data_IF_374164666334
#
_entry.id   IF_374164666334
#
_cell.length_a   1.000
_cell.length_b   1.000
_cell.length_c   1.000
_cell.angle_alpha   90.00
_cell.angle_beta   90.00
_cell.angle_gamma   90.00
#
_symmetry.space_group_name_H-M   'P 1'
#
loop_
_entity.id
_entity.type
_entity.pdbx_description
1 polymer ?
#
# COMPACT_ATOMS: atom_id res chain seq x y z
N UNK A 1 36.21 41.99 19.01
CA UNK A 1 36.27 41.69 17.90
C UNK A 1 36.27 39.95 17.89
N UNK A 2 34.79 40.25 17.40
CA UNK A 2 34.81 38.34 17.64
C UNK A 2 33.80 37.76 16.09
N UNK A 3 34.52 38.05 15.16
CA UNK A 3 33.98 37.36 14.23
C UNK A 3 33.77 36.11 14.28
N UNK A 4 32.80 34.95 14.72
CA UNK A 4 32.61 33.70 14.50
C UNK A 4 31.54 33.55 13.74
N UNK A 5 31.60 34.02 12.57
CA UNK A 5 30.24 33.69 11.57
C UNK A 5 29.71 32.15 11.67
N UNK A 6 29.11 31.65 12.55
CA UNK A 6 28.84 30.03 12.41
C UNK A 6 28.35 30.00 10.88
N UNK A 7 29.38 29.42 10.06
CA UNK A 7 29.22 28.82 8.44
C UNK A 7 28.96 27.53 9.45
N UNK A 8 27.38 27.31 9.72
CA UNK A 8 26.50 26.12 9.41
C UNK A 8 26.79 25.73 7.80
N UNK A 9 27.25 24.64 7.59
CA UNK A 9 27.27 23.88 6.28
C UNK A 9 26.00 23.68 6.30
N UNK A 10 25.35 24.47 5.09
CA UNK A 10 24.24 24.45 4.75
C UNK A 10 23.86 22.87 4.33
N UNK A 11 23.51 22.22 4.96
CA UNK A 11 23.00 20.65 4.85
C UNK A 11 21.87 20.98 3.28
N UNK A 12 22.01 19.68 2.74
CA UNK A 12 20.75 20.10 1.47
C UNK A 12 19.18 19.60 2.43
N UNK A 13 18.12 19.04 1.70
CA UNK A 13 17.85 18.73 2.19
C UNK A 13 16.82 18.03 0.77
N UNK A 14 16.49 16.22 1.16
CA UNK A 14 15.44 15.57 0.05
C UNK A 14 14.51 16.06 0.13
N UNK A 15 13.34 16.04 -0.81
CA UNK A 15 12.43 16.22 -0.49
C UNK A 15 11.25 15.39 -1.22
N UNK A 16 10.62 14.42 -0.68
CA UNK A 16 10.03 13.18 -2.01
C UNK A 16 8.32 13.89 -1.87
N UNK A 17 7.95 14.17 -3.77
CA UNK A 17 6.88 14.50 -3.50
C UNK A 17 6.10 13.49 -4.71
N UNK A 18 4.58 13.37 -3.82
CA UNK A 18 3.51 12.73 -4.76
C UNK A 18 3.09 13.64 -5.58
N UNK A 19 3.13 12.92 -6.92
CA UNK A 19 2.02 13.24 -8.20
C UNK A 19 0.71 12.88 -8.16
N UNK A 20 -0.46 13.53 -9.06
CA UNK A 20 -1.43 13.06 -9.56
C UNK A 20 -1.62 11.12 -10.32
N UNK A 21 -2.07 10.34 -9.72
CA UNK A 21 -2.74 9.52 -9.95
C UNK A 21 -3.00 9.08 -11.31
N UNK A 22 -3.36 10.10 -11.41
CA UNK A 22 -4.50 10.22 -12.95
C UNK A 22 -5.17 11.83 -13.35
N UNK A 23 -5.60 12.01 -12.33
CA UNK A 23 -6.43 13.57 -12.57
C UNK A 23 -5.46 14.61 -11.82
N UNK A 24 -5.36 15.47 -13.00
CA UNK A 24 -4.30 16.83 -12.89
C UNK A 24 -5.11 17.70 -11.76
N UNK A 25 -6.20 18.04 -11.35
CA UNK A 25 -6.52 18.32 -10.17
C UNK A 25 -6.26 17.65 -8.99
N UNK A 26 -5.88 16.79 -8.82
CA UNK A 26 -4.85 16.68 -7.22
C UNK A 26 -3.96 16.75 -7.36
N UNK A 27 -3.33 17.18 -8.11
CA UNK A 27 -1.87 17.76 -7.80
C UNK A 27 -2.16 18.69 -6.52
N UNK A 28 -1.26 18.46 -5.10
CA UNK A 28 -1.01 19.54 -4.82
C UNK A 28 -0.73 21.08 -5.09
N UNK A 29 -1.54 21.83 -4.07
CA UNK A 29 -0.26 22.93 -4.49
C UNK A 29 1.13 23.12 -4.02
N UNK A 30 1.06 22.52 -3.02
CA UNK A 30 2.76 22.81 -2.60
C UNK A 30 3.97 22.42 -3.31
N UNK A 31 3.26 20.72 -4.16
CA UNK A 31 3.94 20.55 -5.29
C UNK A 31 4.05 21.58 -6.64
N UNK A 32 3.40 22.00 -6.75
CA UNK A 32 3.06 23.01 -7.95
C UNK A 32 4.53 23.90 -7.50
N UNK A 33 4.43 24.66 -6.38
CA UNK A 33 5.24 25.47 -6.02
C UNK A 33 6.81 25.08 -5.88
N UNK A 34 6.68 23.68 -5.67
CA UNK A 34 7.79 23.11 -5.30
C UNK A 34 8.74 22.61 -6.97
N UNK A 35 8.42 22.56 -7.67
CA UNK A 35 8.66 22.31 -8.98
C UNK A 35 9.08 23.60 -9.65
N UNK A 36 8.59 24.95 -9.56
CA UNK A 36 8.80 26.08 -9.84
C UNK A 36 10.06 26.57 -9.23
N UNK A 37 10.36 25.82 -8.00
CA UNK A 37 11.76 26.90 -7.01
C UNK A 37 12.59 25.62 -7.04
N UNK A 38 12.36 23.90 -7.50
CA UNK A 38 13.74 23.11 -7.50
C UNK A 38 14.30 23.49 -8.37
N UNK A 39 15.85 23.27 -8.03
CA UNK A 39 17.42 23.32 -8.34
C UNK A 39 17.34 22.27 -9.13
N UNK A 40 17.38 21.10 -8.80
CA UNK A 40 17.71 19.73 -8.79
C UNK A 40 16.39 18.62 -8.84
N UNK A 41 15.43 17.97 -9.84
CA UNK A 41 14.76 17.29 -9.94
C UNK A 41 15.16 16.19 -10.11
N UNK A 42 14.74 15.20 -9.11
CA UNK A 42 15.07 13.40 -9.95
C UNK A 42 13.62 13.04 -10.55
N UNK A 43 13.52 12.50 -11.63
CA UNK A 43 12.40 12.10 -11.63
C UNK A 43 12.24 10.81 -12.40
N UNK A 44 11.44 9.65 -12.31
CA UNK A 44 11.24 8.23 -12.84
C UNK A 44 11.39 8.86 -14.79
N UNK A 45 10.06 9.24 -15.21
CA UNK A 45 10.87 9.56 -16.26
C UNK A 45 10.66 11.04 -16.71
N UNK A 46 11.66 11.47 -16.84
CA UNK A 46 11.52 12.96 -17.23
C UNK A 46 10.93 13.41 -18.28
N UNK A 47 10.77 12.75 -19.68
CA UNK A 47 9.88 13.14 -20.53
C UNK A 47 8.13 13.33 -19.85
N UNK A 48 7.68 12.36 -19.02
CA UNK A 48 6.21 12.76 -18.29
C UNK A 48 6.05 13.61 -17.29
N UNK A 49 7.43 13.80 -16.49
CA UNK A 49 7.19 14.98 -15.53
C UNK A 49 7.12 16.02 -16.51
N UNK A 50 7.43 16.44 -17.39
CA UNK A 50 8.04 18.13 -18.74
C UNK A 50 6.30 17.66 -19.13
N UNK A 51 5.74 16.96 -19.62
CA UNK A 51 4.46 16.66 -19.81
C UNK A 51 3.13 17.03 -18.72
N UNK A 52 3.83 16.59 -17.61
CA UNK A 52 3.04 17.03 -15.96
C UNK A 52 2.88 18.58 -16.02
N UNK A 53 3.84 19.14 -16.09
CA UNK A 53 4.48 20.55 -15.75
C UNK A 53 3.75 21.38 -16.98
N UNK A 54 3.81 21.02 -17.95
CA UNK A 54 3.13 21.35 -19.03
C UNK A 54 1.57 21.69 -19.19
N UNK A 55 0.89 20.50 -18.71
CA UNK A 55 -0.68 20.19 -18.31
C UNK A 55 -0.66 21.30 -17.05
N UNK A 56 -0.12 21.05 -16.09
CA UNK A 56 -0.29 22.25 -15.14
C UNK A 56 0.21 23.46 -14.89
N UNK A 57 0.91 24.09 -16.03
CA UNK A 57 1.47 25.14 -16.56
C UNK A 57 2.23 25.89 -15.33
N UNK A 58 3.16 24.81 -15.26
CA UNK A 58 4.32 25.05 -14.37
C UNK A 58 5.66 24.92 -14.98
N UNK A 59 6.99 25.86 -15.00
CA UNK A 59 8.06 25.69 -15.35
C UNK A 59 9.06 25.35 -14.45
N UNK A 60 9.34 24.19 -15.15
CA UNK A 60 10.50 23.92 -13.59
C UNK A 60 11.82 24.81 -13.43
N UNK A 61 11.63 24.44 -11.93
CA UNK A 61 12.85 25.83 -11.71
C UNK A 61 13.11 26.89 -11.87
N UNK A 62 11.49 27.32 -12.43
CA UNK A 62 11.25 28.59 -12.86
C UNK A 62 11.85 29.78 -14.02
N UNK A 63 12.42 30.49 -13.68
CA UNK A 63 13.28 31.12 -14.92
C UNK A 63 14.67 30.89 -15.02
N UNK A 64 15.24 30.23 -14.18
CA UNK A 64 16.74 30.03 -13.56
C UNK A 64 16.73 28.16 -14.24
N UNK A 65 15.31 27.58 -14.30
CA UNK A 65 15.21 26.09 -14.92
C UNK A 65 15.76 25.30 -13.98
N UNK A 66 15.82 23.98 -13.96
CA UNK A 66 15.62 23.05 -12.69
C UNK A 66 16.69 21.93 -13.56
N UNK A 67 17.80 21.84 -13.18
CA UNK A 67 18.59 20.39 -13.34
C UNK A 67 17.45 19.44 -13.37
N UNK A 68 17.17 18.55 -14.43
CA UNK A 68 16.59 17.48 -14.47
C UNK A 68 17.27 16.14 -14.65
N UNK A 69 16.93 15.25 -13.63
CA UNK A 69 17.47 13.83 -13.98
C UNK A 69 16.79 12.53 -14.18
N UNK A 70 17.21 11.57 -14.59
CA UNK A 70 16.52 10.41 -14.77
C UNK A 70 16.84 9.73 -13.29
N UNK A 71 15.92 9.65 -12.73
CA UNK A 71 16.35 8.24 -11.44
C UNK A 71 15.08 7.50 -11.42
N UNK A 72 15.05 6.07 -11.77
CA UNK A 72 14.77 4.73 -11.85
C UNK A 72 15.43 4.02 -11.38
N UNK A 73 14.53 2.41 -11.09
CA UNK A 73 15.33 1.52 -10.44
C UNK A 73 16.47 0.97 -11.29
N UNK A 74 16.25 0.97 -12.28
CA UNK A 74 17.59 0.53 -12.97
C UNK A 74 18.89 1.14 -13.19
N UNK A 75 18.95 2.24 -12.52
CA UNK A 75 19.62 3.46 -12.46
C UNK A 75 20.20 4.13 -10.73
N UNK A 76 19.12 3.70 -10.12
CA UNK A 76 18.59 4.22 -8.41
C UNK A 76 20.04 4.23 -7.79
N UNK A 77 20.67 3.41 -8.07
CA UNK A 77 22.25 3.18 -7.43
C UNK A 77 23.18 4.30 -7.66
N UNK A 78 23.52 4.21 -9.03
CA UNK A 78 24.69 5.15 -9.46
C UNK A 78 24.03 6.77 -9.55
N UNK A 79 22.80 6.73 -9.61
CA UNK A 79 22.06 8.26 -9.67
C UNK A 79 22.12 8.55 -7.94
N UNK A 80 21.67 7.69 -7.23
CA UNK A 80 21.76 8.14 -5.60
C UNK A 80 22.53 8.61 -5.27
N UNK A 81 24.23 8.09 -5.56
CA UNK A 81 25.32 8.41 -5.28
C UNK A 81 25.42 10.12 -5.85
N UNK A 82 24.95 10.38 -6.96
CA UNK A 82 24.71 11.63 -7.91
C UNK A 82 24.29 12.78 -6.91
N UNK A 83 22.65 11.86 -6.42
CA UNK A 83 22.06 13.23 -5.94
C UNK A 83 22.23 13.28 -3.78
N UNK A 84 22.96 12.19 -3.56
CA UNK A 84 23.49 12.17 -2.69
C UNK A 84 24.87 13.51 -2.30
N UNK A 85 25.93 13.89 -3.57
CA UNK A 85 26.65 14.81 -3.45
C UNK A 85 25.73 15.48 -3.78
N UNK A 86 25.16 16.36 -4.19
CA UNK A 86 24.56 17.20 -4.61
C UNK A 86 23.94 17.88 -2.92
N UNK A 87 23.05 16.80 -2.23
CA UNK A 87 22.27 16.99 -1.10
C UNK A 87 23.82 17.63 0.59
N UNK A 88 24.99 16.68 -0.41
CA UNK A 88 26.10 17.27 0.45
C UNK A 88 26.27 18.45 0.14
N UNK A 89 26.89 18.95 -0.81
CA UNK A 89 26.72 20.08 -1.17
C UNK A 89 26.13 21.30 -0.15
N UNK A 90 25.01 20.49 0.02
CA UNK A 90 23.74 21.85 0.80
C UNK A 90 22.74 22.00 -0.42
N UNK A 91 22.68 21.41 -1.55
CA UNK A 91 21.63 21.76 -2.41
C UNK A 91 20.47 20.67 -1.88
N UNK A 92 18.80 21.66 -2.10
CA UNK A 92 17.91 20.79 -2.31
C UNK A 92 17.44 19.86 -3.36
N UNK A 93 16.89 18.59 -2.83
CA UNK A 93 17.13 17.76 -4.09
C UNK A 93 15.57 17.23 -3.60
N UNK A 94 14.60 17.26 -4.85
CA UNK A 94 12.97 17.20 -5.29
C UNK A 94 12.91 15.69 -6.32
N UNK A 95 12.29 14.75 -5.40
CA UNK A 95 12.51 13.49 -6.15
C UNK A 95 11.05 13.73 -6.83
N UNK A 96 10.44 12.96 -7.95
CA UNK A 96 9.17 12.83 -7.96
C UNK A 96 9.36 11.29 -8.69
N UNK A 97 8.00 10.46 -9.19
CA UNK A 97 7.69 9.49 -9.75
C UNK A 97 6.94 9.98 -10.63
N UNK A 98 6.55 8.71 -11.85
CA UNK A 98 5.33 9.15 -13.07
C UNK A 98 4.07 9.35 -12.32
N UNK A 99 3.47 8.35 -10.82
CA UNK A 99 2.58 8.98 -10.22
C UNK A 99 2.57 8.62 -8.93
N UNK A 100 1.95 9.31 -7.95
CA UNK A 100 1.81 8.80 -6.94
C UNK A 100 3.12 9.13 -5.51
N UNK A 101 3.24 8.44 -4.96
CA UNK A 101 4.33 8.73 -4.01
C UNK A 101 5.44 8.30 -3.96
N UNK A 102 6.84 8.54 -4.15
CA UNK A 102 8.16 8.13 -4.31
C UNK A 102 8.44 7.64 -3.23
N UNK A 103 9.32 6.04 -3.38
CA UNK A 103 9.54 4.83 -2.72
C UNK A 103 8.67 4.10 -2.42
N UNK A 104 6.88 4.10 -3.07
CA UNK A 104 5.64 2.84 -2.91
C UNK A 104 5.82 2.30 -4.24
N UNK A 105 6.60 1.61 -4.45
CA UNK A 105 6.79 0.69 -5.59
C UNK A 105 7.49 1.35 -6.59
N UNK A 106 7.72 2.77 -6.39
CA UNK A 106 8.65 3.14 -6.91
C UNK A 106 10.02 3.52 -6.37
N UNK A 107 11.12 4.04 -7.20
CA UNK A 107 12.42 4.12 -6.44
C UNK A 107 12.29 5.95 -5.73
N UNK A 108 12.87 5.64 -4.41
CA UNK A 108 13.46 6.97 -3.30
C UNK A 108 13.74 6.02 -2.61
N UNK A 109 13.01 5.25 -2.24
CA UNK A 109 13.66 4.62 -0.43
C UNK A 109 14.87 4.23 -0.23
N UNK A 110 15.95 4.09 -1.12
CA UNK A 110 17.28 3.77 -0.87
C UNK A 110 17.96 5.33 -0.42
N UNK A 111 17.81 6.46 -1.70
CA UNK A 111 18.13 7.84 -1.15
C UNK A 111 17.57 8.14 0.16
N UNK A 112 16.64 7.68 0.22
CA UNK A 112 16.18 8.70 1.45
C UNK A 112 17.07 7.67 3.03
N UNK A 113 16.85 6.28 2.96
CA UNK A 113 17.82 5.50 3.51
C UNK A 113 19.24 6.37 4.16
N UNK A 114 19.48 6.51 2.79
CA UNK A 114 21.50 7.56 3.06
C UNK A 114 20.86 8.54 3.74
N UNK A 115 20.58 9.63 2.86
CA UNK A 115 19.91 10.56 3.51
C UNK A 115 19.84 10.38 4.98
N UNK A 116 18.74 9.65 5.91
CA UNK A 116 18.76 9.17 7.18
C UNK A 116 19.96 8.92 7.53
N UNK A 117 20.93 7.74 7.26
CA UNK A 117 22.37 7.68 7.76
C UNK A 117 23.18 8.47 8.23
N UNK A 118 23.20 9.62 7.22
CA UNK A 118 23.50 11.04 7.04
C UNK A 118 23.59 12.14 7.90
N UNK A 119 22.61 11.91 8.62
CA UNK A 119 22.02 13.06 9.26
C UNK A 119 21.11 14.40 8.37
N UNK A 120 20.91 14.08 6.48
CA UNK A 120 20.59 14.69 5.86
C UNK A 120 18.83 15.10 6.05
N UNK A 121 18.47 16.36 6.24
CA UNK A 121 16.72 16.00 6.37
C UNK A 121 16.06 15.66 4.92
N UNK A 122 15.20 14.95 5.43
CA UNK A 122 14.26 14.38 4.33
C UNK A 122 12.65 15.10 5.05
N UNK A 123 12.26 15.26 4.23
CA UNK A 123 10.22 15.46 4.38
C UNK A 123 10.19 15.30 2.98
N UNK A 124 8.48 15.13 2.97
CA UNK A 124 7.71 15.08 1.60
C UNK A 124 6.59 16.29 1.79
N UNK A 125 6.65 16.01 0.49
CA UNK A 125 4.90 16.97 -0.18
C UNK A 125 4.22 15.76 -0.31
N UNK A 126 2.98 15.75 0.49
CA UNK A 126 1.92 14.20 0.30
C UNK A 126 1.42 14.56 -0.40
N UNK A 127 0.91 13.30 -1.36
CA UNK A 127 0.22 13.61 -2.50
C UNK A 127 -0.80 12.74 -2.78
N UNK A 128 -1.53 12.52 -3.81
CA UNK A 128 -2.09 11.07 -3.96
C UNK A 128 -1.56 9.99 -3.96
N UNK A 129 -2.08 8.68 -3.72
CA UNK A 129 -1.79 7.06 -3.17
C UNK A 129 -2.49 6.25 -4.35
N UNK A 130 -2.48 5.12 -5.32
CA UNK A 130 -3.14 4.49 -5.54
C UNK A 130 -3.67 3.16 -4.58
N UNK A 131 -3.00 2.98 -2.96
CA UNK A 131 -2.74 2.31 -2.25
C UNK A 131 -4.06 2.74 -1.60
N UNK A 132 -3.84 3.97 -0.66
CA UNK A 132 -4.48 4.35 0.30
C UNK A 132 -6.19 4.94 -0.60
N UNK A 133 -6.12 5.14 -1.64
CA UNK A 133 -6.98 5.38 -2.97
C UNK A 133 -8.19 3.97 -2.92
N UNK A 134 -7.64 2.99 -3.11
CA UNK A 134 -8.06 1.73 -3.64
C UNK A 134 -9.05 1.00 -2.30
N UNK A 135 -7.68 1.89 -1.24
CA UNK A 135 -8.16 1.01 0.08
C UNK A 135 -9.72 1.61 0.79
N UNK A 136 -9.89 2.77 0.56
CA UNK A 136 -11.36 3.40 0.90
C UNK A 136 -11.98 3.29 -0.01
N UNK A 137 -11.88 3.32 -1.24
CA UNK A 137 -13.12 3.01 -2.27
C UNK A 137 -13.63 1.45 -2.21
N UNK A 138 -13.03 0.57 -1.59
CA UNK A 138 -13.24 -0.84 -1.90
C UNK A 138 -14.15 -1.30 -0.84
N UNK A 139 -14.79 -0.44 -0.28
CA UNK A 139 -15.57 -0.94 1.63
C UNK A 139 -15.17 -2.03 1.71
N UNK A 140 -14.11 -2.62 1.89
CA UNK A 140 -13.68 -3.57 2.78
C UNK A 140 -12.68 -2.95 4.41
N UNK A 141 -12.53 -3.49 5.59
CA UNK A 141 -12.22 -3.06 6.37
C UNK A 141 -10.56 -2.04 6.56
N UNK A 142 -10.87 -0.99 6.76
CA UNK A 142 -9.45 -0.24 6.61
C UNK A 142 -8.96 0.28 7.61
N UNK A 143 -9.13 -0.32 8.53
CA UNK A 143 -8.88 -0.10 10.19
C UNK A 143 -7.23 -1.02 10.32
N UNK A 144 -7.13 -1.89 9.60
CA UNK A 144 -5.36 -2.75 9.55
C UNK A 144 -5.47 -3.15 7.83
N UNK A 145 -4.62 -2.72 7.19
CA UNK A 145 -4.13 -3.41 5.88
C UNK A 145 -2.55 -3.02 5.79
N UNK A 146 -2.11 -3.80 5.16
CA UNK A 146 -0.81 -4.21 4.55
C UNK A 146 -0.61 -3.93 2.84
N UNK A 147 0.34 -3.49 2.43
CA UNK A 147 0.76 -2.99 1.12
C UNK A 147 1.47 -4.15 0.62
N UNK A 148 1.16 -5.10 -0.41
CA UNK A 148 2.12 -5.83 -1.44
C UNK A 148 2.53 -5.88 -2.43
N UNK A 149 2.65 -4.76 -2.76
CA UNK A 149 3.34 -4.84 -4.20
C UNK A 149 2.58 -5.44 -5.44
N UNK A 150 3.16 -5.64 -6.53
CA UNK A 150 3.35 -6.28 -7.36
C UNK A 150 3.49 -8.00 -7.09
N UNK A 151 2.63 -9.17 -7.39
CA UNK A 151 2.53 -10.21 -7.07
C UNK A 151 4.13 -10.84 -7.99
N UNK A 152 4.28 -11.80 -7.58
CA UNK A 152 5.60 -11.97 -8.06
C UNK A 152 5.20 -12.93 -9.76
N UNK A 153 6.12 -12.71 -10.38
CA UNK A 153 5.80 -13.54 -11.79
C UNK A 153 6.29 -14.92 -11.97
N UNK A 154 7.23 -15.54 -11.26
CA UNK A 154 7.68 -17.12 -10.82
C UNK A 154 7.02 -17.27 -9.26
N UNK A 155 6.53 -18.33 -9.16
CA UNK A 155 6.25 -18.37 -7.50
C UNK A 155 5.06 -17.78 -7.19
N UNK A 156 4.16 -17.47 -7.88
CA UNK A 156 3.01 -15.94 -7.63
C UNK A 156 2.28 -17.59 -6.52
N UNK A 157 2.23 -19.13 -6.51
CA UNK A 157 1.54 -19.47 -6.08
C UNK A 157 1.94 -19.67 -4.43
N UNK A 158 2.81 -20.18 -4.15
CA UNK A 158 3.60 -20.20 -3.04
C UNK A 158 3.57 -19.08 -2.36
N UNK A 159 3.58 -18.21 -2.59
CA UNK A 159 4.01 -16.50 -2.21
C UNK A 159 2.20 -16.57 -2.01
N UNK A 160 1.14 -16.49 -2.70
CA UNK A 160 -0.05 -16.50 -1.64
C UNK A 160 -0.48 -17.35 -0.76
N UNK A 161 0.45 -18.80 -0.80
CA UNK A 161 -0.44 -19.76 -0.21
C UNK A 161 0.60 -18.69 1.38
N UNK A 162 1.51 -18.24 1.26
CA UNK A 162 2.15 -17.64 2.53
C UNK A 162 1.02 -16.77 2.92
N UNK A 163 0.32 -15.83 2.14
CA UNK A 163 -0.49 -14.82 2.53
C UNK A 163 -2.05 -15.59 2.86
N UNK A 164 -2.24 -16.41 2.67
CA UNK A 164 -3.52 -17.15 2.84
C UNK A 164 -4.45 -16.87 4.21
N UNK A 165 -3.03 -16.86 5.32
CA UNK A 165 -3.43 -16.61 6.49
C UNK A 165 -3.36 -14.90 7.10
N UNK A 166 -3.41 -14.47 6.07
CA UNK A 166 -2.86 -12.83 6.34
C UNK A 166 -4.75 -12.06 7.18
N UNK A 167 -4.62 -11.46 8.30
CA UNK A 167 -5.51 -10.60 8.77
C UNK A 167 -6.08 -9.44 8.50
N UNK A 168 -4.88 -8.91 7.91
CA UNK A 168 -5.60 -7.30 7.51
C UNK A 168 -5.88 -7.13 6.04
N UNK A 169 -6.76 -6.62 5.87
CA UNK A 169 -6.65 -6.09 4.15
C UNK A 169 -5.49 -6.03 3.23
N UNK A 170 -5.42 -6.73 2.22
CA UNK A 170 -4.39 -6.56 1.54
C UNK A 170 -4.25 -6.04 0.41
N UNK A 171 -3.89 -4.84 -0.42
CA UNK A 171 -3.74 -4.37 -1.15
C UNK A 171 -2.71 -4.41 -2.43
N UNK A 172 -2.76 -4.79 -3.25
CA UNK A 172 -1.80 -5.41 -4.09
C UNK A 172 -1.69 -4.09 -5.87
N UNK A 173 -0.59 -3.86 -6.00
CA UNK A 173 -0.81 -3.70 -7.88
C UNK A 173 -0.58 -4.73 -8.84
N UNK A 174 -1.64 -4.86 -10.06
CA UNK A 174 -1.64 -5.57 -11.10
C UNK A 174 -1.62 -5.06 -12.51
N UNK A 175 -1.11 -5.58 -13.31
CA UNK A 175 -1.17 -5.42 -14.43
C UNK A 175 -2.44 -6.19 -15.82
N UNK A 176 -2.97 -5.31 -16.53
CA UNK A 176 -4.42 -5.91 -17.17
C UNK A 176 -3.99 -7.36 -17.52
N UNK A 177 -2.78 -7.72 -17.89
CA UNK A 177 -2.46 -8.67 -18.53
C UNK A 177 -2.43 -9.37 -17.63
N UNK A 178 -2.34 -9.64 -16.44
CA UNK A 178 -2.03 -10.67 -15.35
C UNK A 178 -3.24 -10.98 -14.28
N UNK A 179 -4.22 -10.13 -14.43
CA UNK A 179 -5.15 -9.59 -13.28
C UNK A 179 -6.50 -11.00 -13.41
N UNK A 180 -6.12 -11.30 -14.23
CA UNK A 180 -7.56 -13.12 -14.70
C UNK A 180 -6.51 -13.91 -13.99
N UNK A 181 -5.27 -13.84 -14.20
CA UNK A 181 -4.87 -15.40 -13.94
C UNK A 181 -4.17 -14.84 -12.16
N UNK A 182 -3.76 -14.28 -11.97
CA UNK A 182 -3.50 -13.42 -10.38
C UNK A 182 -5.10 -13.42 -9.70
N UNK A 183 -5.85 -12.93 -9.93
CA UNK A 183 -7.30 -13.51 -9.20
C UNK A 183 -7.59 -14.86 -9.11
N UNK A 184 -7.30 -15.56 -10.57
CA UNK A 184 -7.66 -16.88 -10.02
C UNK A 184 -6.68 -17.93 -9.01
N UNK A 185 -5.15 -17.39 -9.06
CA UNK A 185 -4.79 -17.92 -7.98
C UNK A 185 -4.76 -17.69 -7.03
N UNK A 186 -5.26 -16.12 -6.22
CA UNK A 186 -5.90 -15.71 -5.52
C UNK A 186 -7.09 -16.50 -5.02
N UNK A 187 -7.92 -16.63 -5.57
CA UNK A 187 -9.24 -17.15 -5.42
C UNK A 187 -8.84 -19.15 -5.05
N UNK A 188 -8.05 -19.51 -5.79
CA UNK A 188 -7.03 -20.80 -5.09
C UNK A 188 -6.51 -21.22 -3.70
N UNK A 189 -5.78 -19.94 -3.34
CA UNK A 189 -5.34 -20.15 -2.01
C UNK A 189 -6.30 -19.17 -0.85
N UNK A 190 -6.53 -18.05 -1.10
CA UNK A 190 -7.44 -17.64 -0.74
C UNK A 190 -9.26 -17.95 0.22
N UNK A 191 -9.37 -18.65 -0.95
CA UNK A 191 -10.85 -19.40 -1.04
C UNK A 191 -11.86 -18.02 -2.22
N UNK A 192 -12.96 -18.77 -3.18
CA UNK A 192 -13.47 -18.84 -4.04
C UNK A 192 -14.22 -17.45 -3.70
N UNK A 193 -15.01 -17.04 -2.37
CA UNK A 193 -15.85 -16.59 -1.71
C UNK A 193 -15.31 -15.06 -1.05
N UNK A 194 -13.71 -15.27 -0.73
CA UNK A 194 -13.12 -14.60 -0.36
C UNK A 194 -13.25 -12.83 -0.80
N UNK A 195 -13.59 -11.89 -0.29
CA UNK A 195 -14.18 -10.47 -0.49
C UNK A 195 -12.95 -9.60 -1.41
N UNK A 196 -12.91 -9.45 -2.59
CA UNK A 196 -12.28 -8.42 -2.87
C UNK A 196 -13.05 -7.05 -3.31
N UNK A 197 -11.93 -6.44 -4.05
CA UNK A 197 -12.41 -5.31 -4.93
C UNK A 197 -11.33 -4.84 -5.84
N UNK A 198 -11.47 -5.13 -7.25
CA UNK A 198 -10.71 -5.00 -8.27
C UNK A 198 -11.27 -3.08 -8.62
N UNK A 199 -10.01 -2.05 -8.60
CA UNK A 199 -10.30 -0.82 -8.85
C UNK A 199 -9.01 -0.47 -9.74
N UNK A 200 -9.59 -0.19 -10.95
CA UNK A 200 -9.17 0.45 -12.25
C UNK A 200 -9.39 1.57 -12.47
N UNK A 201 -7.89 2.47 -13.25
CA UNK A 201 -8.35 3.48 -13.67
C UNK A 201 -8.77 4.95 -12.70
N UNK A 202 -8.22 4.56 -11.30
CA UNK A 202 -8.66 5.25 -10.41
C UNK A 202 -8.05 6.90 -10.41
N UNK A 203 -9.26 7.71 -10.48
CA UNK A 203 -9.52 9.54 -10.30
C UNK A 203 -9.26 9.82 -12.12
N UNK A 204 -8.90 8.61 -12.91
CA UNK A 204 -9.40 8.65 -14.31
C UNK A 204 -11.03 8.57 -15.23
N UNK A 205 -10.81 9.17 -16.01
CA UNK A 205 -12.22 9.24 -16.87
C UNK A 205 -12.91 8.03 -16.97
N UNK A 206 -12.36 6.80 -16.75
CA UNK A 206 -12.86 5.29 -16.98
C UNK A 206 -12.46 4.76 -15.16
N UNK A 207 -12.32 5.06 -14.14
CA UNK A 207 -12.58 4.94 -13.00
C UNK A 207 -13.67 3.76 -13.43
N UNK A 208 -13.45 2.43 -12.59
CA UNK A 208 -14.07 1.48 -11.98
C UNK A 208 -13.62 0.54 -10.63
N UNK A 209 -14.56 0.34 -10.16
CA UNK A 209 -14.24 -0.55 -8.92
C UNK A 209 -15.83 -1.33 -9.01
N UNK A 210 -15.12 -2.75 -9.19
CA UNK A 210 -15.84 -4.16 -8.84
C UNK A 210 -15.64 -4.72 -7.56
N UNK A 211 -16.32 -5.10 -6.75
CA UNK A 211 -16.86 -5.58 -5.77
C UNK A 211 -16.81 -7.16 -6.16
N UNK A 212 -16.97 -8.35 -5.32
CA UNK A 212 -16.72 -9.57 -5.42
C UNK A 212 -16.19 -10.47 -4.57
N UNK A 213 -16.74 -11.67 -5.01
CA UNK A 213 -15.59 -13.05 -4.63
C UNK A 213 -14.46 -13.17 -5.55
N UNK A 214 -13.58 -13.39 -5.01
CA UNK A 214 -12.03 -13.75 -6.03
C UNK A 214 -12.59 -14.39 -7.01
N UNK A 215 -13.32 -15.68 -7.10
CA UNK A 215 -14.04 -16.24 -8.50
C UNK A 215 -14.81 -15.71 -9.16
N UNK A 216 -15.68 -14.65 -8.78
CA UNK A 216 -16.47 -13.88 -9.54
C UNK A 216 -16.38 -12.62 -10.29
N UNK A 217 -14.77 -12.20 -9.30
CA UNK A 217 -14.06 -10.96 -10.03
C UNK A 217 -12.78 -11.88 -10.92
N UNK A 218 -12.28 -12.81 -11.08
CA UNK A 218 -11.50 -13.55 -11.89
C UNK A 218 -12.34 -13.85 -13.47
N UNK A 219 -13.51 -14.56 -13.05
CA UNK A 219 -14.18 -14.39 -14.17
C UNK A 219 -14.41 -13.44 -15.25
N UNK A 220 -14.75 -12.34 -14.30
CA UNK A 220 -15.18 -10.81 -15.07
C UNK A 220 -14.17 -10.39 -15.63
N UNK A 221 -12.30 -10.50 -15.08
CA UNK A 221 -11.09 -10.28 -15.26
C UNK A 221 -10.99 -10.82 -16.37
N UNK A 222 -11.57 -12.04 -17.19
CA UNK A 222 -11.01 -13.13 -18.39
C UNK A 222 -11.79 -12.52 -19.39
N UNK A 223 -12.45 -11.47 -19.22
CA UNK A 223 -13.34 -11.00 -20.75
C UNK A 223 -12.58 -10.14 -21.01
N UNK A 224 -11.43 -9.04 -20.00
CA UNK A 224 -10.32 -8.96 -20.80
C UNK A 224 -10.61 -7.14 -20.13
N UNK A 225 -9.50 -6.71 -19.15
CA UNK A 225 -9.27 -5.90 -18.62
C UNK A 225 -8.50 -4.64 -18.89
N UNK A 226 -8.44 -3.46 -18.90
CA UNK A 226 -7.75 -2.42 -19.18
C UNK A 226 -7.27 -1.26 -18.47
N UNK A 227 -6.27 -0.74 -18.32
CA UNK A 227 -5.57 0.73 -17.35
C UNK A 227 -4.98 0.22 -16.23
N UNK A 228 -4.75 0.83 -15.43
CA UNK A 228 -3.65 0.15 -14.37
C UNK A 228 -4.85 -0.13 -12.85
N UNK A 229 -4.36 -0.88 -12.46
CA UNK A 229 -5.58 -1.93 -11.38
C UNK A 229 -4.49 -2.12 -10.01
N UNK A 230 -5.16 -1.92 -9.42
CA UNK A 230 -5.15 -2.01 -7.66
C UNK A 230 -6.21 -2.72 -7.50
N UNK A 231 -5.74 -4.22 -6.61
CA UNK A 231 -7.21 -4.88 -6.50
C UNK A 231 -6.67 -5.11 -4.39
N UNK A 232 -7.54 -5.22 -3.74
CA UNK A 232 -8.08 -4.80 -2.34
C UNK A 232 -8.63 -6.29 -2.26
N UNK A 233 -8.06 -7.16 -1.15
CA UNK A 233 -8.43 -8.19 -0.52
C UNK A 233 -9.00 -8.32 0.65
N UNK A 234 -9.91 -8.68 1.54
CA UNK A 234 -10.53 -8.73 2.31
C UNK A 234 -9.27 -9.85 3.23
N UNK A 235 -9.08 -9.51 4.17
CA UNK A 235 -8.18 -10.31 5.37
C UNK A 235 -8.88 -11.42 5.89
N UNK A 236 -8.20 -12.56 5.96
CA UNK A 236 -8.47 -13.73 6.47
C UNK A 236 -9.32 -13.62 7.78
N UNK A 237 -10.62 -14.61 7.74
CA UNK A 237 -11.28 -14.08 8.83
C UNK A 237 -10.96 -15.66 9.90
N UNK A 238 -10.90 -15.06 11.07
CA UNK A 238 -9.97 -15.93 11.83
C UNK A 238 -11.17 -17.00 11.37
N UNK A 239 -10.05 -18.18 10.73
CA UNK A 239 -10.16 -19.66 11.07
C UNK A 239 -11.34 -20.09 12.34
N UNK A 240 -12.82 -19.92 12.03
CA UNK A 240 -13.28 -21.30 13.40
C UNK A 240 -11.85 -22.37 12.76
N UNK A 241 -11.12 -22.59 13.45
CA UNK A 241 -10.69 -23.92 13.31
C UNK A 241 -12.14 -24.51 13.97
N UNK A 242 -12.27 -26.02 13.27
CA UNK A 242 -13.20 -26.72 13.38
C UNK A 242 -13.06 -27.49 14.88
N UNK A 243 -12.72 -26.63 16.09
CA UNK A 243 -12.63 -26.74 16.88
C UNK A 243 -13.82 -27.67 17.15
N UNK A 244 -13.77 -28.83 17.29
CA UNK A 244 -15.01 -29.83 17.56
C UNK A 244 -15.87 -29.59 18.38
N UNK A 245 -16.87 -29.82 18.83
CA UNK A 245 -18.18 -29.52 19.99
C UNK A 245 -17.06 -29.50 20.85
N UNK A 246 -16.43 -30.75 21.35
CA UNK A 246 -15.92 -31.51 22.48
C UNK A 246 -14.72 -30.45 22.88
N UNK A 247 -13.63 -30.20 21.71
CA UNK A 247 -12.60 -28.91 21.98
C UNK A 247 -13.12 -27.61 22.41
N UNK A 248 -14.58 -27.01 22.09
CA UNK A 248 -14.97 -26.13 22.87
C UNK A 248 -15.66 -26.11 24.10
N UNK A 249 -15.74 -27.23 24.64
CA UNK A 249 -16.30 -27.53 25.80
C UNK A 249 -15.28 -28.08 26.68
N UNK A 250 -14.35 -28.42 26.06
CA UNK A 250 -12.92 -28.65 27.66
C UNK A 250 -12.19 -27.35 27.04
N UNK A 251 -12.02 -26.50 26.17
CA UNK A 251 -11.36 -25.03 26.32
C UNK A 251 -12.56 -24.29 27.26
N UNK A 252 -13.73 -24.62 27.24
CA UNK A 252 -14.27 -23.51 28.60
C UNK A 252 -14.15 -23.96 29.80
N UNK A 253 -14.14 -25.70 29.88
CA UNK A 253 -14.04 -26.12 31.15
C UNK A 253 -12.41 -25.43 31.98
N UNK A 254 -10.96 -25.69 30.87
CA UNK A 254 -10.14 -25.45 31.18
C UNK A 254 -9.61 -23.85 31.97
N UNK A 255 -10.59 -23.23 31.48
CA UNK A 255 -10.46 -21.56 31.92
C UNK A 255 -11.42 -21.50 33.30
N UNK A 256 -13.10 -22.47 33.19
CA UNK A 256 -13.04 -22.71 34.73
C UNK A 256 -12.51 -23.01 35.89
N UNK A 257 -11.72 -24.42 35.52
CA UNK A 257 -10.59 -24.40 36.02
C UNK A 257 -9.74 -23.76 36.59
N UNK A 258 -9.34 -22.60 36.15
CA UNK A 258 -8.42 -21.82 36.28
C UNK A 258 -9.44 -20.81 36.93
N UNK A 259 -10.69 -20.92 37.27
CA UNK A 259 -11.36 -19.88 38.68
C UNK A 259 -11.98 -18.41 37.84
N UNK A 260 -11.54 -19.14 36.09
CA UNK A 260 -12.79 -17.59 35.07
C UNK A 260 -14.35 -18.03 35.50
N UNK A 261 -15.26 -17.22 35.88
CA UNK A 261 -16.66 -17.80 35.86
C UNK A 261 -16.94 -18.29 34.36
N UNK A 262 -17.85 -19.54 34.30
CA UNK A 262 -18.05 -20.31 33.39
C UNK A 262 -19.18 -19.08 31.92
N UNK A 263 -19.67 -17.73 32.39
CA UNK A 263 -19.88 -16.61 31.25
C UNK A 263 -18.74 -16.27 30.34
N UNK A 264 -17.76 -15.89 31.25
CA UNK A 264 -16.52 -15.07 31.09
C UNK A 264 -15.77 -16.39 30.12
N UNK A 265 -15.67 -17.55 30.28
CA UNK A 265 -15.15 -18.14 29.84
C UNK A 265 -15.68 -18.50 28.64
N UNK A 266 -16.84 -18.49 28.66
CA UNK A 266 -17.84 -18.52 26.85
C UNK A 266 -17.13 -17.56 26.22
N UNK A 267 -17.34 -16.03 26.77
CA UNK A 267 -17.11 -15.14 25.91
C UNK A 267 -15.61 -14.94 25.20
N UNK A 268 -14.78 -15.56 25.94
CA UNK A 268 -13.49 -15.22 25.91
C UNK A 268 -13.39 -16.95 24.47
N UNK A 269 -13.55 -18.02 24.99
CA UNK A 269 -13.70 -19.24 23.12
C UNK A 269 -13.72 -18.23 22.46
N UNK A 270 -15.49 -18.29 22.66
CA UNK A 270 -16.12 -17.26 21.31
C UNK A 270 -15.06 -16.62 20.56
N UNK A 271 -14.54 -15.76 21.62
CA UNK A 271 -13.38 -14.75 20.97
C UNK A 271 -12.11 -15.28 20.26
N UNK A 272 -12.03 -16.10 20.64
CA UNK A 272 -10.72 -16.65 20.53
C UNK A 272 -10.40 -17.60 19.75
N UNK A 273 -12.02 -18.23 19.05
CA UNK A 273 -12.42 -19.53 18.21
C UNK A 273 -12.97 -18.80 16.92
N UNK A 274 -13.78 -17.51 17.46
CA UNK A 274 -14.47 -17.27 16.34
C UNK A 274 -15.65 -17.63 16.12
N UNK A 275 -15.68 -18.91 16.95
CA UNK A 275 -17.35 -19.38 16.88
C UNK A 275 -18.44 -18.39 17.77
N UNK A 276 -19.65 -18.27 17.33
CA UNK A 276 -20.15 -17.44 17.67
C UNK A 276 -21.01 -17.94 18.84
N UNK A 277 -20.51 -16.73 20.08
CA UNK A 277 -21.26 -17.17 21.61
C UNK A 277 -22.17 -18.06 22.29
N UNK A 278 -23.50 -17.40 21.55
CA UNK A 278 -24.46 -18.70 21.47
C UNK A 278 -24.14 -19.85 21.22
N UNK A 279 -23.26 -20.49 20.07
CA UNK A 279 -23.21 -21.73 19.72
C UNK A 279 -22.05 -22.21 20.74
N UNK A 280 -21.29 -21.59 21.02
CA UNK A 280 -20.68 -21.96 22.35
C UNK A 280 -21.17 -22.09 23.68
N UNK A 281 -22.47 -21.35 24.25
CA UNK A 281 -23.35 -21.29 25.03
C UNK A 281 -23.98 -22.75 25.17
N UNK A 282 -24.70 -22.60 23.97
CA UNK A 282 -25.74 -23.77 23.51
C UNK A 282 -25.06 -25.44 24.04
N UNK A 283 -23.39 -25.74 23.24
CA UNK A 283 -23.11 -26.49 23.63
C UNK A 283 -22.78 -26.92 24.96
N UNK A 284 -21.91 -25.87 25.86
CA UNK A 284 -21.92 -26.11 27.09
C UNK A 284 -22.52 -26.22 28.66
N UNK A 285 -24.17 -25.93 27.90
CA UNK A 285 -24.95 -26.46 28.39
C UNK A 285 -26.08 -27.52 28.07
N UNK A 286 -25.47 -28.55 27.09
CA UNK A 286 -26.07 -29.39 26.20
C UNK A 286 -27.36 -28.85 25.56
N UNK A 287 -28.10 -27.95 25.41
CA UNK A 287 -28.94 -27.55 24.63
C UNK A 287 -28.30 -27.69 23.33
N UNK A 288 -28.55 -29.13 22.85
CA UNK A 288 -28.45 -29.45 21.21
C UNK A 288 -29.70 -29.23 20.85
N UNK A 289 -30.20 -28.70 19.61
CA UNK A 289 -31.03 -28.55 19.02
C UNK A 289 -31.33 -29.55 18.30
N UNK A 290 -32.20 -30.66 18.82
CA UNK A 290 -32.45 -31.65 17.54
C UNK A 290 -33.13 -31.51 16.51
N UNK A 291 -32.33 -31.66 15.24
CA UNK A 291 -32.65 -31.62 13.99
C UNK A 291 -33.75 -32.56 13.43
#
# INVERSE_FOLDING_TARGET
MVEGADERRRVGRLVLAGLPIGNLEDAPPRLLHALREARVIAAEDTRRLRQFASRADVRLGGESGARVVSYYDANESRRGDELLADLRRGEEVLVVTDAGMPGVSDPGYRLAAACAEEGIPVTAIPGPSAVTTALVVSGLPTDRFCFEGFPPRKGLRSYLEELAGERRTMVFFESPHRIAATLEAMATAFGTDRRAAVCRELTKTFEEVRRGGLAELAEWASEGVRGEISVVVEGARPRAESTSDTDLIAAVGALEDEGVRRKEAIVRVAKETGVPKRRVYDLVHGVVEAE
#
